data_IF_382259851129
#
_entry.id   IF_382259851129
#
_cell.length_a   1.000
_cell.length_b   1.000
_cell.length_c   1.000
_cell.angle_alpha   90.00
_cell.angle_beta   90.00
_cell.angle_gamma   90.00
#
_symmetry.space_group_name_H-M   'P 1'
#
loop_
_entity.id
_entity.type
_entity.pdbx_description
1 polymer ?
#
# COMPACT_ATOMS: atom_id res chain seq x y z
N UNK A 1 23.58 0.91 13.09
CA UNK A 1 23.79 -0.55 13.61
C UNK A 1 24.88 -0.78 12.55
N UNK A 2 24.90 -2.37 12.48
CA UNK A 2 26.24 -3.32 12.37
C UNK A 2 26.51 -2.73 10.48
N UNK A 3 25.94 -2.44 9.83
CA UNK A 3 25.66 -2.03 8.53
C UNK A 3 26.67 -0.71 7.93
N UNK A 4 27.01 0.49 9.25
CA UNK A 4 27.38 1.61 9.10
C UNK A 4 26.97 2.52 8.93
N UNK A 5 28.03 3.72 8.25
CA UNK A 5 27.55 4.81 8.04
C UNK A 5 27.11 5.61 9.19
N UNK A 6 26.62 7.11 8.58
CA UNK A 6 26.32 8.46 9.29
C UNK A 6 25.06 8.78 8.80
N UNK A 7 25.08 8.49 7.55
CA UNK A 7 23.54 9.28 6.77
C UNK A 7 22.89 8.10 6.78
N UNK A 8 21.70 7.46 7.15
CA UNK A 8 20.41 7.05 7.25
C UNK A 8 19.46 7.22 7.98
N UNK A 9 18.36 6.73 7.11
CA UNK A 9 16.67 7.31 6.93
C UNK A 9 16.33 5.68 7.40
N UNK A 10 15.11 5.39 7.84
CA UNK A 10 14.00 4.19 8.03
C UNK A 10 12.51 4.94 7.65
N UNK A 11 12.38 4.13 6.85
CA UNK A 11 10.60 4.59 6.03
C UNK A 11 9.89 3.98 7.16
N UNK A 12 8.69 4.58 7.73
CA UNK A 12 8.23 3.92 8.90
C UNK A 12 7.00 4.14 8.99
N UNK A 13 5.53 3.20 8.75
CA UNK A 13 4.15 3.32 8.82
C UNK A 13 3.89 3.90 9.67
N UNK A 14 3.21 4.67 10.30
CA UNK A 14 2.60 4.70 11.42
C UNK A 14 1.70 3.75 12.08
N UNK A 15 1.80 2.89 13.24
CA UNK A 15 0.63 1.47 13.01
C UNK A 15 0.56 1.47 15.33
N UNK A 16 -0.20 1.85 15.34
CA UNK A 16 -0.65 1.45 17.15
C UNK A 16 0.48 0.25 17.96
N UNK A 17 0.26 -0.87 17.22
CA UNK A 17 1.16 -2.51 17.31
C UNK A 17 2.83 -2.16 16.65
N UNK A 18 2.99 -1.00 16.20
CA UNK A 18 4.55 -1.08 15.40
C UNK A 18 5.80 -1.37 16.51
N UNK A 19 6.57 -1.73 16.54
CA UNK A 19 8.11 -2.47 16.68
C UNK A 19 8.77 -0.76 17.64
N UNK A 20 8.73 0.12 16.55
CA UNK A 20 9.46 1.64 17.00
C UNK A 20 8.44 2.66 17.60
N UNK A 21 9.00 3.11 18.36
CA UNK A 21 8.29 4.85 18.86
C UNK A 21 9.15 5.93 18.29
N UNK A 22 8.38 6.79 17.61
CA UNK A 22 8.31 7.62 16.69
C UNK A 22 7.56 8.83 17.03
N UNK A 23 8.57 9.98 16.68
CA UNK A 23 8.66 11.70 16.93
C UNK A 23 8.64 12.19 15.50
N UNK A 24 7.32 12.74 15.37
CA UNK A 24 7.32 14.05 14.01
C UNK A 24 6.31 15.43 14.33
N UNK A 25 6.55 15.85 13.02
CA UNK A 25 5.51 16.94 13.04
C UNK A 25 4.82 16.68 12.08
N UNK A 26 3.49 16.37 12.04
CA UNK A 26 2.84 16.23 11.38
C UNK A 26 2.78 16.43 9.85
N UNK A 27 3.37 17.84 10.15
CA UNK A 27 3.18 18.16 8.03
C UNK A 27 4.11 17.70 7.65
N UNK A 28 4.79 16.80 7.64
CA UNK A 28 5.53 15.36 6.91
C UNK A 28 4.73 14.45 6.26
N UNK A 29 3.02 14.46 7.15
CA UNK A 29 2.43 13.18 6.35
C UNK A 29 1.55 13.62 5.21
N UNK A 30 1.92 15.41 4.99
CA UNK A 30 1.06 15.69 3.73
C UNK A 30 1.57 16.50 2.99
N UNK A 31 2.97 16.09 2.57
CA UNK A 31 4.01 16.24 1.73
C UNK A 31 3.48 15.55 0.57
N UNK A 32 4.00 15.69 -0.86
CA UNK A 32 3.28 15.68 -1.91
C UNK A 32 4.49 13.98 -2.36
N UNK A 33 4.00 12.79 -2.82
CA UNK A 33 4.92 12.27 -3.68
C UNK A 33 5.31 12.23 -5.22
N UNK A 34 6.62 12.51 -5.14
CA UNK A 34 6.82 12.73 -6.26
C UNK A 34 6.25 11.67 -7.34
N UNK A 35 5.68 11.91 -8.08
CA UNK A 35 5.20 11.39 -9.30
C UNK A 35 6.17 10.68 -10.49
N UNK A 36 5.64 9.77 -11.34
CA UNK A 36 6.14 8.57 -12.28
C UNK A 36 7.29 9.20 -13.44
N UNK A 37 6.89 10.63 -13.61
CA UNK A 37 7.58 11.60 -14.18
C UNK A 37 9.23 12.29 -13.78
N UNK A 38 9.54 12.00 -12.46
CA UNK A 38 10.60 12.56 -11.36
C UNK A 38 11.80 12.21 -12.42
N UNK A 39 12.60 13.28 -12.70
CA UNK A 39 13.96 13.08 -13.27
C UNK A 39 14.96 12.78 -12.21
N UNK A 40 15.22 11.54 -12.19
CA UNK A 40 16.50 10.74 -11.17
C UNK A 40 17.65 11.01 -11.33
N UNK A 41 17.45 11.44 -12.48
CA UNK A 41 19.09 12.15 -13.48
C UNK A 41 19.23 13.71 -13.02
N UNK A 42 18.48 14.18 -12.79
CA UNK A 42 18.91 15.51 -12.73
C UNK A 42 18.95 15.65 -10.77
N UNK A 43 18.67 17.35 -10.23
CA UNK A 43 18.98 17.13 -9.36
C UNK A 43 17.89 17.07 -8.14
N UNK A 44 18.07 16.19 -7.21
CA UNK A 44 16.61 15.80 -6.25
C UNK A 44 16.71 16.65 -4.74
N UNK A 45 18.08 17.47 -4.56
CA UNK A 45 18.01 18.05 -3.63
C UNK A 45 16.66 18.80 -3.04
N UNK A 46 15.90 19.03 -3.88
CA UNK A 46 14.64 19.81 -3.40
C UNK A 46 13.49 19.10 -2.70
N UNK A 47 13.42 17.82 -3.33
CA UNK A 47 13.05 17.20 -2.82
C UNK A 47 12.97 16.69 -2.10
N UNK A 48 14.04 16.12 -0.95
CA UNK A 48 14.95 15.65 -0.28
C UNK A 48 14.88 16.41 0.99
N UNK A 49 15.17 17.58 0.77
CA UNK A 49 14.98 18.87 1.40
C UNK A 49 13.61 19.26 1.88
N UNK A 50 12.27 18.96 1.11
CA UNK A 50 11.09 19.34 1.35
C UNK A 50 10.94 18.03 2.72
N UNK A 51 11.32 17.00 2.58
CA UNK A 51 11.54 15.65 3.45
C UNK A 51 11.84 15.77 5.02
N UNK A 52 13.10 16.66 4.55
CA UNK A 52 13.72 16.24 5.97
C UNK A 52 14.04 17.78 6.61
N UNK A 53 13.41 18.52 6.08
CA UNK A 53 13.13 19.59 6.89
C UNK A 53 12.29 19.54 8.35
N UNK A 54 11.48 18.67 8.42
CA UNK A 54 10.21 18.37 9.13
C UNK A 54 10.95 17.56 10.38
N UNK A 55 10.84 17.50 11.36
CA UNK A 55 11.34 16.93 12.65
C UNK A 55 10.38 15.51 12.47
N UNK A 56 11.53 14.45 12.19
CA UNK A 56 10.82 13.21 12.36
C UNK A 56 12.43 12.27 12.92
N UNK A 57 12.28 12.04 13.59
CA UNK A 57 12.80 10.74 14.68
C UNK A 57 12.35 9.24 15.12
N UNK A 58 13.04 8.13 15.45
CA UNK A 58 12.80 7.06 15.92
C UNK A 58 13.37 7.78 17.86
N UNK A 59 13.20 6.66 18.29
CA UNK A 59 13.23 7.13 19.74
C UNK A 59 14.61 6.98 20.30
N UNK A 60 15.28 5.86 19.77
CA UNK A 60 17.37 6.17 19.18
C UNK A 60 18.03 7.38 19.12
N UNK A 61 16.44 8.33 18.29
CA UNK A 61 17.32 9.71 17.28
C UNK A 61 16.43 11.13 18.22
N UNK A 62 16.03 10.72 19.02
CA UNK A 62 14.69 11.17 19.77
C UNK A 62 15.15 12.49 20.59
N UNK A 63 15.08 13.88 19.94
CA UNK A 63 15.76 15.67 20.71
C UNK A 63 14.45 15.78 21.36
N UNK A 64 14.25 15.70 22.64
CA UNK A 64 12.37 15.92 22.87
C UNK A 64 13.17 17.41 23.12
N UNK A 65 13.97 17.84 23.05
CA UNK A 65 14.19 19.95 23.46
C UNK A 65 13.28 20.28 22.01
N UNK A 66 13.89 19.77 20.98
CA UNK A 66 13.72 20.05 19.58
C UNK A 66 12.66 19.92 19.23
N UNK A 67 11.44 18.63 19.85
CA UNK A 67 10.57 18.34 19.37
C UNK A 67 9.21 19.06 20.35
N UNK A 68 9.60 19.64 21.70
CA UNK A 68 8.70 20.31 22.04
C UNK A 68 9.11 21.98 21.76
N UNK A 69 9.99 22.44 20.89
CA UNK A 69 9.57 23.20 20.24
C UNK A 69 8.40 23.63 19.04
N UNK A 70 8.12 22.20 18.62
CA UNK A 70 7.49 22.54 17.93
C UNK A 70 5.86 22.60 18.32
N UNK A 71 4.35 23.32 17.13
CA UNK A 71 3.34 23.54 17.89
C UNK A 71 2.83 22.20 18.24
N UNK A 72 1.99 22.51 19.23
CA UNK A 72 1.73 21.08 20.01
C UNK A 72 0.62 20.55 19.26
N UNK A 73 -0.14 21.45 18.33
CA UNK A 73 -0.95 20.38 17.49
C UNK A 73 -0.21 19.70 16.46
N UNK A 74 0.77 19.87 15.96
CA UNK A 74 1.78 19.53 15.19
C UNK A 74 2.42 18.39 15.86
N UNK A 75 2.49 17.80 17.12
CA UNK A 75 3.51 16.69 17.32
C UNK A 75 2.56 15.54 17.56
N UNK A 76 3.08 14.52 17.11
CA UNK A 76 2.93 13.36 16.64
C UNK A 76 3.82 12.55 17.70
N UNK A 77 3.04 11.55 18.62
CA UNK A 77 3.75 11.07 18.80
C UNK A 77 3.10 9.83 18.40
N UNK A 78 4.03 8.42 18.15
CA UNK A 78 3.18 7.18 17.85
C UNK A 78 4.02 6.03 17.87
N UNK A 79 3.31 4.56 17.14
CA UNK A 79 4.34 4.01 16.92
C UNK A 79 4.41 3.58 15.56
N UNK A 80 5.51 3.05 15.48
CA UNK A 80 5.40 2.28 13.56
C UNK A 80 6.43 1.12 13.56
N UNK A 81 5.93 0.56 12.01
CA UNK A 81 6.50 -0.51 11.49
C UNK A 81 7.39 -0.07 10.69
N UNK A 82 8.87 -0.39 10.90
CA UNK A 82 9.61 -0.42 9.62
C UNK A 82 9.24 -1.05 8.33
N UNK A 83 9.37 -0.37 7.21
CA UNK A 83 9.14 -1.34 5.98
C UNK A 83 10.39 -0.81 5.32
N UNK A 84 11.35 -0.11 5.39
CA UNK A 84 12.46 0.39 4.83
C UNK A 84 13.77 0.99 5.26
N UNK A 85 14.97 0.81 5.05
CA UNK A 85 16.01 1.34 5.32
C UNK A 85 16.68 2.11 4.33
N UNK A 86 17.51 2.99 4.32
CA UNK A 86 18.73 3.67 3.07
C UNK A 86 20.00 3.49 4.08
N UNK A 87 21.35 3.40 3.65
CA UNK A 87 22.11 3.75 4.64
C UNK A 87 23.67 4.12 3.28
N UNK A 88 24.23 5.13 3.61
CA UNK A 88 25.21 5.80 3.21
C UNK A 88 26.20 5.49 4.08
N UNK A 89 27.28 4.72 4.33
CA UNK A 89 28.18 3.61 4.64
C UNK A 89 29.95 3.79 4.22
N UNK A 90 29.65 4.73 3.21
CA UNK A 90 31.13 5.34 2.29
C UNK A 90 32.10 4.19 2.04
N UNK A 91 33.39 4.10 2.17
CA UNK A 91 34.14 2.84 1.91
C UNK A 91 34.46 1.99 2.54
N UNK A 92 33.25 1.80 3.50
CA UNK A 92 33.57 0.76 4.95
C UNK A 92 33.82 -0.96 3.97
N UNK A 93 32.85 -1.13 2.94
CA UNK A 93 32.99 -2.30 2.42
C UNK A 93 34.09 -2.46 1.32
N UNK A 94 34.10 -1.37 0.77
CA UNK A 94 34.97 -1.18 -0.82
C UNK A 94 36.58 -1.54 -0.10
N UNK A 95 37.00 -1.10 1.18
CA UNK A 95 38.38 -0.62 1.58
C UNK A 95 38.77 -2.07 1.98
N UNK A 96 38.29 -2.43 3.43
CA UNK A 96 39.26 -4.43 2.77
C UNK A 96 38.98 -5.20 1.77
N UNK A 97 37.79 -4.63 1.22
CA UNK A 97 37.26 -6.15 -0.31
C UNK A 97 38.33 -5.38 -1.46
N UNK A 98 39.01 -4.52 -1.40
CA UNK A 98 40.18 -3.81 -2.13
C UNK A 98 38.88 -3.45 -3.86
N UNK A 99 38.02 -2.62 -3.59
CA UNK A 99 37.20 -2.31 -4.49
C UNK A 99 37.46 -0.99 -4.87
N UNK A 100 38.04 -1.00 -6.09
CA UNK A 100 38.89 0.35 -6.05
C UNK A 100 38.53 0.67 -7.79
N UNK A 101 38.00 2.06 -8.70
CA UNK A 101 37.68 2.35 -9.93
C UNK A 101 38.58 3.42 -9.92
N UNK A 102 39.17 3.96 -11.01
CA UNK A 102 40.05 4.59 -12.17
C UNK A 102 39.14 6.39 -11.95
N UNK A 103 39.51 6.92 -11.62
CA UNK A 103 39.10 8.32 -11.43
C UNK A 103 39.29 9.40 -12.18
N UNK A 104 38.45 10.60 -12.93
CA UNK A 104 38.99 10.99 -13.60
C UNK A 104 40.14 11.87 -13.47
N UNK A 105 40.93 12.30 -12.69
CA UNK A 105 42.08 12.68 -11.82
C UNK A 105 43.33 11.59 -12.68
N UNK A 106 42.64 10.14 -12.62
CA UNK A 106 44.00 9.41 -13.67
C UNK A 106 44.41 8.30 -12.35
N UNK A 107 43.45 8.29 -11.05
CA UNK A 107 44.05 7.89 -10.03
C UNK A 107 42.78 6.79 -9.53
N UNK A 108 43.53 5.72 -8.66
CA UNK A 108 42.51 4.49 -8.06
C UNK A 108 41.89 5.41 -6.95
N UNK A 109 40.60 5.32 -6.66
CA UNK A 109 39.71 5.94 -5.69
C UNK A 109 38.66 4.10 -5.10
N UNK A 110 38.84 4.70 -3.84
CA UNK A 110 37.49 3.50 -3.03
C UNK A 110 36.13 3.58 -3.55
N UNK A 111 35.32 2.72 -3.68
CA UNK A 111 33.87 3.34 -4.00
C UNK A 111 33.36 3.46 -3.15
N UNK A 112 32.53 4.53 -3.14
CA UNK A 112 31.34 4.87 -2.18
C UNK A 112 30.29 4.10 -2.37
N UNK A 113 29.79 3.41 -1.42
CA UNK A 113 28.92 2.83 -1.35
C UNK A 113 27.55 2.98 -0.42
N UNK A 114 26.51 2.30 -0.33
CA UNK A 114 25.20 2.37 0.38
C UNK A 114 24.55 1.53 0.31
N UNK A 115 23.69 1.33 0.77
CA UNK A 115 22.31 -0.21 0.61
C UNK A 115 20.77 0.27 0.87
N UNK A 116 20.13 -0.20 0.20
CA UNK A 116 19.08 0.10 0.24
C UNK A 116 18.08 -0.88 0.53
N UNK A 117 17.49 -1.06 1.65
CA UNK A 117 16.58 -3.16 1.55
C UNK A 117 15.05 -2.13 2.08
N UNK A 118 14.20 -2.89 1.43
CA UNK A 118 12.72 -3.06 1.63
C UNK A 118 12.33 -4.31 2.32
N UNK A 119 11.50 -4.61 3.06
CA UNK A 119 10.87 -5.74 3.60
C UNK A 119 9.85 -6.28 3.23
N UNK A 120 9.62 -6.72 1.85
CA UNK A 120 8.35 -7.08 0.73
C UNK A 120 7.32 -7.96 1.61
N UNK A 121 7.86 -8.27 2.14
CA UNK A 121 7.07 -9.64 3.09
C UNK A 121 6.42 -9.04 4.50
N UNK A 122 7.50 -7.52 5.39
CA UNK A 122 6.82 -6.94 6.36
C UNK A 122 5.90 -6.11 6.00
N UNK A 123 6.03 -5.24 4.34
CA UNK A 123 5.03 -4.13 3.53
C UNK A 123 3.44 -4.93 3.60
N UNK A 124 3.60 -6.09 3.56
CA UNK A 124 2.13 -7.30 3.58
C UNK A 124 1.27 -6.83 5.15
N UNK A 125 2.34 -7.37 5.84
CA UNK A 125 1.37 -7.15 7.34
C UNK A 125 1.13 -5.42 8.13
N UNK A 126 2.61 -4.33 7.29
CA UNK A 126 2.51 -3.08 7.96
C UNK A 126 1.11 -2.76 6.86
N UNK A 127 0.63 -3.15 6.12
CA UNK A 127 -0.26 -2.30 4.96
C UNK A 127 -1.61 -3.03 6.02
N UNK A 128 -1.42 -4.26 6.29
CA UNK A 128 -2.72 -4.64 6.70
C UNK A 128 -3.36 -4.08 8.48
N UNK A 129 -2.04 -4.06 8.97
CA UNK A 129 -2.28 -3.41 10.13
C UNK A 129 -2.43 -1.54 10.06
N UNK A 130 -2.43 -1.05 8.77
CA UNK A 130 -2.87 0.70 8.75
C UNK A 130 -4.15 0.10 8.05
N UNK A 131 -4.52 -0.65 7.26
CA UNK A 131 -5.75 -0.48 6.75
C UNK A 131 -6.78 -1.73 6.50
N UNK A 132 -7.29 -1.79 8.02
CA UNK A 132 -8.15 -2.75 8.63
C UNK A 132 -9.68 -2.27 9.35
N UNK A 133 -10.64 -2.84 9.11
CA UNK A 133 -11.60 -2.42 10.61
C UNK A 133 -11.97 -4.01 11.43
N UNK A 134 -13.35 -3.90 11.97
CA UNK A 134 -13.43 -4.88 12.36
C UNK A 134 -14.00 -6.42 12.22
N UNK A 135 -14.27 -6.39 10.24
CA UNK A 135 -14.63 -7.06 9.52
C UNK A 135 -13.59 -7.81 8.60
N UNK A 136 -12.33 -7.02 9.01
CA UNK A 136 -11.45 -7.54 8.06
C UNK A 136 -10.34 -6.71 7.58
N UNK A 137 -9.80 -7.53 6.52
CA UNK A 137 -8.58 -6.37 5.96
C UNK A 137 -9.47 -5.18 4.79
N UNK A 138 -8.47 -4.23 4.53
CA UNK A 138 -8.92 -3.30 3.44
C UNK A 138 -7.83 -3.02 3.22
N UNK A 139 -8.03 -4.10 1.61
CA UNK A 139 -6.65 -3.72 0.52
C UNK A 139 -6.58 -2.25 -0.01
N UNK A 140 -5.62 -1.67 -0.15
CA UNK A 140 -5.29 -0.60 -1.21
C UNK A 140 -4.97 -1.25 -2.44
N UNK A 141 -5.91 -0.85 -3.53
CA UNK A 141 -6.37 -1.06 -4.78
C UNK A 141 -5.08 -1.40 -5.64
N UNK A 142 -3.71 -0.88 -5.85
CA UNK A 142 -2.38 -1.38 -6.39
C UNK A 142 -2.01 -2.88 -5.66
N UNK A 143 -2.46 -3.03 -4.41
CA UNK A 143 -1.97 -4.48 -3.76
C UNK A 143 -2.44 -5.32 -3.19
N UNK A 144 -4.12 -5.35 -3.89
CA UNK A 144 -4.90 -6.17 -3.20
C UNK A 144 -4.78 -7.50 -4.32
N UNK A 145 -5.31 -8.48 -3.68
CA UNK A 145 -5.08 -10.27 -4.43
C UNK A 145 -5.77 -10.54 -5.79
N UNK A 146 -7.02 -9.78 -5.53
CA UNK A 146 -7.93 -9.52 -7.45
C UNK A 146 -8.63 -8.17 -6.55
N UNK A 147 -8.96 -7.59 -7.78
CA UNK A 147 -9.65 -5.85 -7.92
C UNK A 147 -11.49 -5.92 -7.44
N UNK A 148 -11.46 -7.25 -7.60
CA UNK A 148 -13.33 -7.57 -7.37
C UNK A 148 -13.46 -9.25 -6.99
N UNK A 149 -13.77 -9.26 -5.85
CA UNK A 149 -14.87 -10.21 -5.49
C UNK A 149 -16.22 -10.43 -6.21
N UNK A 150 -16.30 -11.65 -7.54
CA UNK A 150 -18.08 -11.46 -7.41
C UNK A 150 -18.40 -12.45 -6.76
N UNK A 151 -19.67 -12.37 -6.29
CA UNK A 151 -20.52 -13.05 -5.47
C UNK A 151 -21.87 -13.76 -6.11
N UNK A 152 -21.62 -14.93 -6.23
CA UNK A 152 -23.01 -15.69 -6.70
C UNK A 152 -24.02 -15.77 -5.36
N UNK A 153 -24.86 -15.05 -5.00
CA UNK A 153 -25.84 -15.61 -3.77
C UNK A 153 -27.15 -16.92 -3.86
N UNK A 154 -27.22 -17.69 -5.20
CA UNK A 154 -27.76 -17.91 -5.69
C UNK A 154 -26.94 -19.55 -6.78
N UNK A 155 -26.09 -20.34 -6.32
CA UNK A 155 -25.09 -21.03 -7.36
C UNK A 155 -26.03 -21.99 -7.65
N UNK A 156 -25.56 -22.46 -8.54
CA UNK A 156 -26.53 -23.35 -8.99
C UNK A 156 -27.95 -22.98 -9.78
N UNK A 157 -28.03 -21.65 -10.15
CA UNK A 157 -29.42 -21.11 -10.74
C UNK A 157 -29.05 -20.94 -11.90
N UNK A 158 -29.48 -21.46 -12.70
CA UNK A 158 -29.28 -21.21 -14.29
C UNK A 158 -29.07 -19.49 -14.92
N UNK A 159 -30.23 -19.15 -14.20
CA UNK A 159 -29.64 -17.59 -15.12
C UNK A 159 -28.72 -17.04 -13.95
N UNK A 160 -28.35 -16.82 -12.61
CA UNK A 160 -27.23 -16.18 -12.02
C UNK A 160 -25.87 -16.86 -12.19
N UNK A 161 -25.88 -18.58 -12.27
CA UNK A 161 -24.51 -19.00 -13.07
C UNK A 161 -24.51 -17.85 -14.10
N UNK A 162 -24.94 -18.04 -15.14
CA UNK A 162 -25.10 -17.79 -16.39
C UNK A 162 -24.33 -16.26 -16.63
N UNK A 163 -25.19 -15.27 -15.73
CA UNK A 163 -25.05 -14.17 -15.21
C UNK A 163 -23.63 -14.11 -15.05
N UNK A 164 -23.10 -14.34 -14.03
CA UNK A 164 -21.94 -14.48 -13.31
C UNK A 164 -20.39 -14.35 -14.04
N UNK A 165 -20.60 -15.74 -15.11
CA UNK A 165 -20.06 -16.31 -15.67
C UNK A 165 -19.80 -15.06 -17.00
N UNK A 166 -20.46 -14.49 -17.52
CA UNK A 166 -20.57 -13.50 -18.67
C UNK A 166 -19.80 -12.44 -17.65
N UNK A 167 -20.10 -12.08 -16.51
CA UNK A 167 -19.22 -10.82 -15.22
C UNK A 167 -17.82 -11.12 -15.26
N UNK A 168 -17.39 -12.14 -14.99
CA UNK A 168 -16.25 -12.73 -14.64
C UNK A 168 -15.52 -12.55 -16.05
N UNK A 169 -16.27 -13.11 -17.24
CA UNK A 169 -15.35 -13.51 -18.53
C UNK A 169 -15.23 -11.76 -19.11
N UNK A 170 -16.01 -10.76 -18.69
CA UNK A 170 -16.24 -9.30 -19.23
C UNK A 170 -15.03 -8.03 -18.56
N UNK A 171 -14.80 -9.13 -17.53
CA UNK A 171 -14.05 -7.92 -16.06
C UNK A 171 -12.74 -9.03 -16.75
N UNK A 172 -12.62 -10.08 -16.57
CA UNK A 172 -10.95 -10.41 -17.19
C UNK A 172 -10.85 -10.65 -18.34
N UNK A 173 -11.20 -10.21 -19.08
CA UNK A 173 -11.15 -9.72 -20.83
C UNK A 173 -10.64 -8.08 -20.82
N UNK A 174 -11.25 -7.26 -19.72
CA UNK A 174 -10.71 -6.14 -19.54
C UNK A 174 -9.30 -6.10 -18.86
N UNK A 175 -8.93 -6.94 -18.12
CA UNK A 175 -7.79 -6.38 -17.30
C UNK A 175 -7.26 -7.00 -16.61
N UNK A 176 -8.63 -7.10 -15.47
CA UNK A 176 -9.42 -6.81 -14.43
C UNK A 176 -8.93 -8.30 -13.54
N UNK A 177 -8.49 -8.43 -12.60
CA UNK A 177 -7.95 -9.42 -11.81
C UNK A 177 -9.45 -10.30 -10.64
N UNK A 178 -10.41 -10.90 -11.19
CA UNK A 178 -11.76 -11.24 -10.39
C UNK A 178 -11.06 -12.68 -9.71
N UNK A 179 -11.85 -12.46 -8.27
CA UNK A 179 -12.30 -14.04 -7.19
C UNK A 179 -13.34 -14.27 -7.41
N UNK A 180 -14.06 -15.24 -8.26
CA UNK A 180 -15.52 -15.74 -8.34
C UNK A 180 -15.99 -16.64 -6.85
N UNK A 181 -16.57 -16.53 -6.52
CA UNK A 181 -17.01 -17.13 -5.22
C UNK A 181 -18.15 -17.83 -5.39
N UNK A 182 -18.10 -18.89 -6.31
CA UNK A 182 -19.20 -19.48 -6.54
C UNK A 182 -19.63 -20.83 -5.69
N UNK A 183 -19.29 -20.91 -4.22
CA UNK A 183 -19.24 -21.61 -3.12
C UNK A 183 -20.87 -21.51 -3.23
N UNK A 184 -21.37 -22.68 -2.68
CA UNK A 184 -22.78 -23.40 -2.01
C UNK A 184 -22.76 -22.76 -0.39
N UNK A 185 -22.16 -21.89 -0.02
CA UNK A 185 -22.77 -20.77 1.01
C UNK A 185 -23.18 -20.04 1.12
N UNK A 186 -24.42 -19.78 1.82
CA UNK A 186 -25.38 -18.86 2.26
C UNK A 186 -24.91 -17.12 2.35
N UNK A 187 -25.46 -16.63 1.68
CA UNK A 187 -24.96 -15.24 1.59
C UNK A 187 -24.43 -14.65 2.70
N UNK A 188 -24.78 -14.43 4.22
CA UNK A 188 -24.24 -14.20 5.30
C UNK A 188 -22.43 -14.65 5.23
N UNK A 189 -22.42 -16.00 4.78
CA UNK A 189 -21.00 -16.82 4.87
C UNK A 189 -20.02 -15.85 4.14
N UNK A 190 -20.55 -15.70 2.55
CA UNK A 190 -19.88 -14.94 1.42
C UNK A 190 -18.99 -13.86 1.84
N UNK A 191 -20.34 -12.98 2.39
CA UNK A 191 -20.21 -11.57 2.76
C UNK A 191 -18.96 -11.47 3.56
N UNK A 192 -19.00 -12.53 4.89
CA UNK A 192 -18.45 -12.39 5.97
C UNK A 192 -16.99 -12.66 5.55
N UNK A 193 -16.46 -13.57 4.45
CA UNK A 193 -15.41 -13.78 3.98
C UNK A 193 -15.04 -12.60 3.34
N UNK A 194 -15.96 -12.30 1.97
CA UNK A 194 -14.90 -11.30 1.58
C UNK A 194 -14.89 -10.16 2.20
N UNK A 195 -15.29 -9.35 3.07
CA UNK A 195 -14.93 -8.37 4.11
C UNK A 195 -14.08 -8.71 4.91
N UNK A 196 -13.54 -10.36 5.75
CA UNK A 196 -12.53 -10.51 5.34
C UNK A 196 -11.34 -10.32 5.01
N UNK A 197 -11.23 -11.00 3.89
CA UNK A 197 -10.59 -11.09 2.78
C UNK A 197 -10.16 -10.15 2.16
N UNK A 198 -10.96 -8.48 2.35
CA UNK A 198 -10.66 -7.05 1.84
C UNK A 198 -10.21 -7.16 0.65
N UNK A 199 -10.99 -7.30 -0.33
CA UNK A 199 -10.89 -7.27 -1.90
C UNK A 199 -11.61 -5.75 -2.66
N UNK A 200 -11.22 -4.26 -2.80
CA UNK A 200 -11.44 -3.67 -3.59
C UNK A 200 -12.89 -3.59 -3.38
N UNK A 201 -13.42 -4.12 -4.55
CA UNK A 201 -14.53 -4.21 -4.46
C UNK A 201 -15.33 -5.40 -4.80
N UNK A 202 -16.88 -5.48 -4.30
CA UNK A 202 -17.53 -6.52 -4.19
C UNK A 202 -18.57 -6.37 -5.01
N UNK A 203 -19.15 -7.08 -6.29
CA UNK A 203 -19.62 -7.23 -7.47
C UNK A 203 -20.89 -8.55 -6.99
N UNK A 204 -22.26 -7.98 -6.43
CA UNK A 204 -22.92 -8.65 -6.01
C UNK A 204 -24.35 -9.17 -6.87
N UNK A 205 -24.44 -10.41 -7.09
CA UNK A 205 -25.11 -10.99 -8.00
C UNK A 205 -26.22 -11.96 -7.62
N UNK A 206 -27.59 -11.66 -7.44
CA UNK A 206 -28.69 -12.44 -6.82
C UNK A 206 -30.26 -12.57 -7.97
N UNK A 207 -30.85 -13.53 -7.80
CA UNK A 207 -32.01 -13.52 -8.40
C UNK A 207 -32.91 -12.46 -8.45
N UNK A 208 -33.34 -11.90 -7.87
CA UNK A 208 -33.91 -11.03 -7.18
C UNK A 208 -33.24 -9.33 -8.51
N UNK A 209 -32.41 -9.04 -8.08
CA UNK A 209 -31.80 -8.43 -8.59
C UNK A 209 -31.62 -8.14 -10.59
N UNK A 210 -30.97 -9.35 -10.89
CA UNK A 210 -31.29 -9.99 -12.04
C UNK A 210 -32.36 -9.74 -12.82
N UNK A 211 -33.41 -10.24 -12.20
CA UNK A 211 -34.92 -9.96 -12.70
C UNK A 211 -35.25 -8.69 -12.90
N UNK A 212 -34.40 -7.88 -12.46
CA UNK A 212 -34.71 -6.11 -12.66
C UNK A 212 -33.85 -5.73 -13.48
N UNK A 213 -32.62 -6.88 -14.16
CA UNK A 213 -31.50 -6.08 -14.96
C UNK A 213 -30.73 -5.42 -14.28
N UNK A 214 -30.17 -5.82 -12.78
CA UNK A 214 -29.52 -5.02 -11.83
C UNK A 214 -28.59 -5.60 -10.86
N UNK A 215 -27.50 -5.11 -10.59
CA UNK A 215 -26.28 -5.74 -9.63
C UNK A 215 -25.91 -5.08 -8.24
N UNK A 216 -25.52 -5.61 -7.46
CA UNK A 216 -25.05 -4.35 -6.16
C UNK A 216 -23.62 -4.31 -6.23
N UNK A 217 -22.45 -3.48 -6.11
CA UNK A 217 -21.52 -3.12 -5.98
C UNK A 217 -21.16 -2.61 -4.56
N UNK A 218 -20.58 -2.90 -4.03
CA UNK A 218 -20.40 -2.50 -3.01
C UNK A 218 -18.45 -2.23 -2.63
N UNK A 219 -18.35 -0.99 -2.52
CA UNK A 219 -16.75 -0.62 -2.14
C UNK A 219 -16.56 -0.89 -0.89
N UNK A 220 -14.95 -1.58 -0.43
CA UNK A 220 -14.81 -2.31 0.79
C UNK A 220 -14.35 -1.20 1.56
N UNK A 221 -13.56 -0.41 1.25
CA UNK A 221 -12.94 0.69 2.37
C UNK A 221 -13.90 1.39 2.73
N UNK A 222 -15.32 1.87 2.05
CA UNK A 222 -16.39 2.74 2.80
C UNK A 222 -17.37 1.98 3.40
N UNK A 223 -18.19 0.83 2.69
CA UNK A 223 -18.63 0.17 2.94
C UNK A 223 -20.19 0.06 1.79
N UNK A 224 -19.83 1.58 1.25
CA UNK A 224 -20.93 2.21 0.23
C UNK A 224 -21.36 1.02 -0.47
N UNK A 225 -22.91 1.03 -1.21
CA UNK A 225 -23.33 -0.22 -2.12
C UNK A 225 -24.07 0.64 -2.58
N UNK A 226 -24.36 0.20 -4.15
CA UNK A 226 -25.14 0.86 -5.22
C UNK A 226 -25.69 0.00 -5.79
N UNK A 227 -27.09 -0.01 -6.12
CA UNK A 227 -27.31 -0.95 -6.94
C UNK A 227 -27.28 -0.15 -8.38
N UNK A 228 -26.87 -0.81 -9.15
CA UNK A 228 -26.21 -0.74 -10.95
C UNK A 228 -26.87 -1.60 -11.96
N UNK A 229 -27.43 -1.07 -13.13
CA UNK A 229 -27.66 -1.87 -13.87
C UNK A 229 -26.10 -3.16 -14.47
N UNK A 230 -26.19 -3.66 -14.72
CA UNK A 230 -25.28 -4.61 -15.16
C UNK A 230 -24.10 -3.95 -15.89
N UNK A 231 -24.19 -3.38 -17.47
CA UNK A 231 -23.37 -2.55 -18.24
C UNK A 231 -23.03 -1.42 -16.96
N UNK A 232 -23.54 -0.42 -16.70
CA UNK A 232 -22.90 0.21 -15.71
C UNK A 232 -21.90 -0.25 -14.31
N UNK A 233 -22.25 -1.38 -13.81
CA UNK A 233 -21.06 -1.99 -12.88
C UNK A 233 -19.89 -2.29 -13.59
N UNK A 234 -20.15 -2.60 -14.46
CA UNK A 234 -19.05 -3.12 -15.68
C UNK A 234 -18.07 -1.85 -16.03
N UNK A 235 -18.75 -1.22 -16.51
CA UNK A 235 -17.92 0.36 -16.91
C UNK A 235 -17.23 0.58 -15.55
N UNK A 236 -18.07 1.05 -14.32
CA UNK A 236 -17.61 1.64 -13.01
C UNK A 236 -16.14 0.51 -12.74
N UNK A 237 -16.42 -0.55 -13.04
CA UNK A 237 -15.23 -1.49 -12.13
C UNK A 237 -13.93 -1.54 -13.46
N UNK A 238 -13.81 -0.88 -14.58
CA UNK A 238 -12.91 -0.89 -15.67
C UNK A 238 -12.39 0.54 -16.20
N UNK A 239 -13.32 1.54 -15.12
CA UNK A 239 -13.23 2.92 -15.31
C UNK A 239 -12.09 3.02 -13.95
N UNK A 240 -10.82 3.28 -14.15
CA UNK A 240 -9.34 3.28 -13.73
C UNK A 240 -8.62 2.01 -13.84
N UNK A 241 -8.86 1.34 -14.62
CA UNK A 241 -7.92 0.02 -15.34
C UNK A 241 -6.86 1.21 -16.32
#
# INVERSE_FOLDING_TARGET
GPIGGNLSHEFIILASTGESEVFCDKAILDLPVPGENTDFRGDLSSIVDAYTRYYAATEEKHDAEAFAALPEDNRISARGIEVGHIFYFGTKYSEPMGARVMGPDGQEHLVHMGSYGIGPSRVVAAIIEASHDENGIIWPDSVAPFAVGLVSLKPGDEATDAACEQMYAALNAAGIEVLYDDSDDRAGAKFATQDLIGLPWQLIVGPRGLAAGTVELKRRATGERQTLSIDSALARLTEGA
#
